data_IF_906657566752
#
_entry.id   IF_906657566752
#
_cell.length_a   1.000
_cell.length_b   1.000
_cell.length_c   1.000
_cell.angle_alpha   90.00
_cell.angle_beta   90.00
_cell.angle_gamma   90.00
#
_symmetry.space_group_name_H-M   'P 1'
#
loop_
_entity.id
_entity.type
_entity.pdbx_description
1 polymer ?
#
# COMPACT_ATOMS: atom_id res chain seq x y z
N UNK A 1 -2.21 18.57 -16.07
CA UNK A 1 -2.59 17.83 -14.66
C UNK A 1 -4.04 17.61 -14.45
N UNK A 2 -5.10 16.64 -13.96
CA UNK A 2 -6.76 16.59 -14.18
C UNK A 2 -6.90 17.20 -12.95
N UNK A 3 -8.26 18.76 -13.28
CA UNK A 3 -8.82 19.59 -12.18
C UNK A 3 -9.48 18.77 -10.95
N UNK A 4 -10.02 17.46 -11.15
CA UNK A 4 -9.74 16.55 -9.90
C UNK A 4 -8.78 16.64 -8.92
N UNK A 5 -7.34 16.49 -9.15
CA UNK A 5 -6.15 16.34 -8.51
C UNK A 5 -5.71 17.89 -7.45
N UNK A 6 -6.43 19.10 -8.19
CA UNK A 6 -6.86 20.15 -7.39
C UNK A 6 -7.22 20.10 -6.30
N UNK A 7 -8.71 19.62 -6.46
CA UNK A 7 -9.55 19.80 -5.79
C UNK A 7 -9.09 18.68 -4.58
N UNK A 8 -8.81 17.70 -4.95
CA UNK A 8 -8.46 16.66 -3.44
C UNK A 8 -6.42 17.13 -2.83
N UNK A 9 -6.36 18.03 -3.45
CA UNK A 9 -4.97 18.91 -2.63
C UNK A 9 -5.70 19.77 -1.98
N UNK A 10 -6.52 20.68 -2.15
CA UNK A 10 -7.38 21.77 -1.69
C UNK A 10 -8.25 21.64 -0.69
N UNK A 11 -8.93 20.29 -0.90
CA UNK A 11 -10.14 19.90 -0.01
C UNK A 11 -9.30 19.84 1.54
N UNK A 12 -8.29 19.19 1.76
CA UNK A 12 -7.87 19.33 3.15
C UNK A 12 -8.07 20.80 3.69
N UNK A 13 -7.87 21.99 3.44
CA UNK A 13 -7.72 23.25 3.37
C UNK A 13 -9.40 24.00 4.27
N UNK A 14 -10.34 23.35 3.64
CA UNK A 14 -11.72 24.34 3.67
C UNK A 14 -12.84 23.11 3.94
N UNK A 15 -13.37 24.04 5.06
CA UNK A 15 -14.94 23.09 5.73
C UNK A 15 -15.83 22.86 5.15
N UNK A 16 -16.56 22.03 5.57
CA UNK A 16 -17.82 21.62 4.94
C UNK A 16 -18.07 20.70 3.79
N UNK A 17 -17.49 19.32 3.77
CA UNK A 17 -18.40 18.66 2.66
C UNK A 17 -19.06 17.81 3.14
N UNK A 18 -20.42 17.72 2.63
CA UNK A 18 -21.36 16.49 2.05
C UNK A 18 -20.84 14.78 2.77
N UNK A 19 -21.91 14.35 2.90
CA UNK A 19 -21.19 13.15 3.28
C UNK A 19 -21.19 12.50 1.18
N UNK A 20 -22.57 12.73 0.38
CA UNK A 20 -22.57 12.81 -1.12
C UNK A 20 -21.70 13.11 -1.80
N UNK A 21 -20.55 13.68 -1.34
CA UNK A 21 -19.50 14.37 -2.05
C UNK A 21 -17.96 13.75 -2.18
N UNK A 22 -18.35 12.89 -0.56
CA UNK A 22 -17.33 11.34 -0.33
C UNK A 22 -17.86 10.70 -1.16
N UNK A 23 -18.60 10.38 -1.08
CA UNK A 23 -19.23 8.71 -1.76
C UNK A 23 -19.33 9.12 -3.30
N UNK A 24 -18.76 10.51 -4.07
CA UNK A 24 -18.82 10.75 -5.42
C UNK A 24 -17.13 10.56 -5.39
N UNK A 25 -16.67 11.10 -4.55
CA UNK A 25 -15.43 11.49 -4.96
C UNK A 25 -14.05 9.78 -4.64
N UNK A 26 -14.95 8.93 -3.75
CA UNK A 26 -14.36 7.28 -3.62
C UNK A 26 -14.87 6.98 -4.57
N UNK A 27 -15.84 7.27 -5.77
CA UNK A 27 -16.33 6.12 -6.63
C UNK A 27 -15.52 6.97 -7.58
N UNK A 28 -15.22 7.51 -7.68
CA UNK A 28 -14.48 8.36 -8.76
C UNK A 28 -12.38 7.36 -8.76
N UNK A 29 -12.54 7.66 -7.50
CA UNK A 29 -11.13 6.70 -6.73
C UNK A 29 -11.17 5.55 -7.50
N UNK A 30 -11.91 4.34 -6.42
CA UNK A 30 -12.31 3.74 -7.05
C UNK A 30 -12.26 3.20 -8.26
N UNK A 31 -13.03 3.79 -9.47
CA UNK A 31 -13.18 3.92 -11.09
C UNK A 31 -11.84 3.86 -11.83
N UNK A 32 -10.78 4.15 -11.21
CA UNK A 32 -9.24 4.70 -11.69
C UNK A 32 -8.81 3.54 -11.80
N UNK A 33 -9.11 2.04 -10.76
CA UNK A 33 -8.42 1.08 -11.02
C UNK A 33 -8.87 0.39 -12.40
N UNK A 34 -9.81 0.97 -13.58
CA UNK A 34 -10.14 0.41 -14.52
C UNK A 34 -9.19 1.49 -15.92
N UNK A 35 -8.49 1.81 -15.45
CA UNK A 35 -8.11 3.41 -16.47
C UNK A 35 -9.47 4.04 -16.94
N UNK A 36 -10.35 3.91 -16.32
CA UNK A 36 -12.11 4.23 -16.56
C UNK A 36 -11.75 5.90 -16.54
N UNK A 37 -11.62 6.92 -17.41
CA UNK A 37 -11.62 8.07 -17.63
C UNK A 37 -13.15 8.40 -18.18
N UNK A 38 -14.06 7.45 -18.02
CA UNK A 38 -14.91 7.96 -19.02
C UNK A 38 -16.38 7.28 -18.43
N UNK A 39 -17.64 8.41 -18.54
CA UNK A 39 -18.93 8.11 -18.34
C UNK A 39 -19.58 6.77 -18.47
N UNK A 40 -20.91 6.40 -17.97
CA UNK A 40 -21.94 5.70 -17.50
C UNK A 40 -22.17 4.74 -19.12
N UNK A 41 -21.82 5.53 -20.19
CA UNK A 41 -22.60 5.21 -21.52
C UNK A 41 -21.16 4.60 -21.84
N UNK A 42 -19.81 5.07 -21.90
CA UNK A 42 -18.61 4.04 -22.50
C UNK A 42 -18.18 2.76 -21.97
N UNK A 43 -18.40 2.71 -20.44
CA UNK A 43 -18.08 1.78 -19.51
C UNK A 43 -19.17 0.60 -19.86
N UNK A 44 -20.35 0.34 -20.41
CA UNK A 44 -21.43 -0.39 -20.82
C UNK A 44 -20.80 -0.51 -22.00
N UNK A 45 -20.26 -0.26 -22.60
CA UNK A 45 -19.28 -0.66 -24.05
C UNK A 45 -18.40 -1.33 -23.78
N UNK A 46 -17.43 -1.44 -22.91
CA UNK A 46 -16.05 -2.25 -22.46
C UNK A 46 -16.52 -3.64 -21.98
N UNK A 47 -15.87 -4.52 -22.76
CA UNK A 47 -16.49 -5.99 -22.42
C UNK A 47 -15.61 -6.21 -20.42
N UNK A 48 -16.75 -6.01 -19.84
CA UNK A 48 -16.74 -6.30 -18.49
C UNK A 48 -16.08 -7.68 -17.81
N UNK A 49 -15.40 -8.89 -18.83
CA UNK A 49 -15.26 -9.82 -18.45
C UNK A 49 -13.89 -9.80 -18.55
N UNK A 50 -12.75 -8.80 -18.62
CA UNK A 50 -11.29 -8.50 -19.23
C UNK A 50 -10.80 -7.88 -17.85
N UNK A 51 -11.06 -7.54 -16.78
CA UNK A 51 -10.38 -7.06 -15.64
C UNK A 51 -10.88 -7.26 -14.33
N UNK A 52 -12.24 -7.54 -14.14
CA UNK A 52 -13.08 -8.45 -13.11
C UNK A 52 -13.46 -9.35 -13.83
N UNK A 53 -12.93 -10.52 -13.79
CA UNK A 53 -13.99 -12.42 -13.77
C UNK A 53 -15.29 -11.90 -13.66
N UNK A 54 -16.30 -10.80 -13.17
CA UNK A 54 -16.71 -10.95 -12.18
C UNK A 54 -18.45 -9.80 -12.81
N UNK A 55 -19.45 -10.01 -11.69
CA UNK A 55 -20.68 -9.32 -12.79
C UNK A 55 -21.22 -8.36 -11.99
N UNK A 56 -20.38 -7.78 -10.75
CA UNK A 56 -20.72 -6.81 -10.11
C UNK A 56 -21.07 -5.48 -11.01
N UNK A 57 -21.92 -4.56 -11.07
CA UNK A 57 -21.77 -3.23 -11.01
C UNK A 57 -20.43 -1.92 -10.96
N UNK A 58 -20.02 -2.12 -11.21
CA UNK A 58 -18.73 -1.05 -11.50
C UNK A 58 -19.30 0.21 -10.86
N UNK A 59 -20.50 0.64 -11.10
CA UNK A 59 -20.56 1.77 -10.13
C UNK A 59 -21.64 1.83 -8.86
N UNK A 60 -21.28 0.13 -8.19
CA UNK A 60 -21.76 0.26 -6.77
C UNK A 60 -20.80 -0.46 -6.23
N UNK A 61 -19.77 0.32 -5.61
CA UNK A 61 -18.61 0.28 -5.20
C UNK A 61 -18.77 -0.55 -3.85
N UNK A 62 -19.61 -0.25 -3.13
CA UNK A 62 -19.88 -1.12 -1.79
C UNK A 62 -20.19 -2.76 -2.11
N UNK A 63 -20.79 -2.54 -3.27
CA UNK A 63 -21.41 -4.26 -3.57
C UNK A 63 -19.80 -5.04 -4.27
N UNK A 64 -18.38 -4.18 -4.23
CA UNK A 64 -17.70 -5.21 -5.00
C UNK A 64 -17.34 -6.07 -4.04
N UNK A 65 -16.59 -7.29 -4.40
CA UNK A 65 -15.98 -8.36 -3.77
C UNK A 65 -14.66 -7.27 -2.81
N UNK A 66 -14.65 -7.97 -1.59
CA UNK A 66 -13.26 -7.43 -0.64
C UNK A 66 -13.64 -6.07 -0.34
N UNK A 67 -14.40 -5.57 -0.59
CA UNK A 67 -14.55 -4.16 -0.29
C UNK A 67 -16.25 -4.20 0.79
N UNK A 68 -15.35 -3.63 1.94
CA UNK A 68 -16.50 -3.12 2.80
C UNK A 68 -16.79 -1.31 3.27
N UNK A 69 -18.08 -1.47 3.64
CA UNK A 69 -18.27 -0.37 3.40
C UNK A 69 -18.96 0.46 4.77
N UNK A 70 -18.87 1.61 5.12
CA UNK A 70 -19.19 2.12 6.28
C UNK A 70 -20.29 3.20 5.96
N UNK A 71 -21.34 3.37 6.07
CA UNK A 71 -22.35 4.52 6.11
C UNK A 71 -22.19 4.83 4.49
N UNK A 72 -21.84 3.64 3.30
CA UNK A 72 -21.62 3.87 1.85
C UNK A 72 -20.58 4.57 1.45
N UNK A 73 -19.37 4.70 2.56
CA UNK A 73 -17.58 5.14 2.70
C UNK A 73 -16.97 3.85 2.50
N UNK A 74 -15.69 3.82 1.63
CA UNK A 74 -15.05 2.54 1.78
C UNK A 74 -13.96 2.73 3.05
N UNK A 75 -14.27 1.22 3.64
CA UNK A 75 -13.09 1.34 4.64
C UNK A 75 -12.62 0.20 4.97
N UNK A 76 -12.80 -0.42 3.98
CA UNK A 76 -11.72 -1.74 3.94
C UNK A 76 -11.61 -1.97 1.96
N UNK A 77 -10.22 -2.42 1.83
CA UNK A 77 -10.52 -3.41 0.15
C UNK A 77 -9.27 -4.26 0.66
N UNK A 78 -9.63 -5.83 0.69
CA UNK A 78 -9.02 -6.90 0.49
C UNK A 78 -8.93 -7.97 -0.47
N UNK A 79 -8.43 -7.39 -1.45
CA UNK A 79 -7.79 -8.39 -2.38
C UNK A 79 -6.79 -8.94 -2.87
N UNK A 80 -6.41 -10.35 -1.87
CA UNK A 80 -5.71 -11.33 -1.85
C UNK A 80 -5.51 -12.45 -2.99
N UNK A 81 -5.09 -12.80 -3.65
CA UNK A 81 -5.77 -14.07 -4.85
C UNK A 81 -5.13 -14.99 -4.12
N UNK A 82 -4.01 -15.24 -2.93
CA UNK A 82 -3.67 -16.50 -2.73
C UNK A 82 -4.87 -17.54 -1.41
N UNK A 83 -5.40 -16.01 -0.91
CA UNK A 83 -6.35 -16.86 0.09
C UNK A 83 -8.05 -16.81 -0.41
N UNK A 84 -7.98 -16.16 -1.76
CA UNK A 84 -9.20 -15.99 -2.64
C UNK A 84 -10.11 -17.10 -3.39
N UNK A 85 -8.96 -18.40 -3.57
CA UNK A 85 -9.32 -18.92 -4.53
C UNK A 85 -9.73 -18.54 -5.95
N UNK A 86 -10.95 -19.19 -6.31
CA UNK A 86 -11.47 -19.13 -7.66
C UNK A 86 -12.13 -17.74 -7.40
N UNK A 87 -12.24 -17.00 -6.13
CA UNK A 87 -12.81 -15.24 -5.96
C UNK A 87 -11.94 -14.32 -6.33
N UNK A 88 -10.87 -14.61 -6.26
CA UNK A 88 -9.62 -13.84 -6.21
C UNK A 88 -9.52 -12.86 -7.30
N UNK A 89 -9.79 -11.50 -6.61
CA UNK A 89 -9.43 -10.12 -7.51
C UNK A 89 -8.23 -10.06 -7.89
N UNK A 90 -8.05 -10.40 -9.27
CA UNK A 90 -6.61 -10.12 -9.99
C UNK A 90 -6.79 -8.68 -10.93
N UNK A 91 -5.69 -7.85 -10.29
CA UNK A 91 -5.27 -6.44 -10.62
C UNK A 91 -4.69 -7.07 -11.67
N UNK A 92 -4.30 -5.87 -13.03
CA UNK A 92 -3.00 -5.91 -14.29
C UNK A 92 -2.37 -4.79 -14.07
N UNK A 93 -2.37 -3.74 -13.22
CA UNK A 93 -1.62 -2.59 -12.89
C UNK A 93 -1.95 -2.21 -11.31
N UNK A 94 -0.80 -1.65 -10.80
CA UNK A 94 -1.77 -1.34 -9.39
C UNK A 94 -0.98 0.24 -9.24
N UNK A 95 -1.88 1.48 -9.44
CA UNK A 95 -1.69 2.69 -8.53
C UNK A 95 -2.28 3.28 -7.22
N UNK A 96 -1.14 2.97 -6.08
CA UNK A 96 -1.87 3.97 -4.67
C UNK A 96 -3.01 5.08 -5.16
N UNK A 97 -2.65 5.73 -6.00
CA UNK A 97 -3.38 6.97 -5.86
C UNK A 97 -5.08 6.94 -6.61
N UNK A 98 -5.43 5.72 -7.04
CA UNK A 98 -7.00 5.26 -6.70
C UNK A 98 -7.40 4.83 -5.98
N UNK A 99 -6.69 4.40 -4.49
CA UNK A 99 -7.17 4.29 -3.10
C UNK A 99 -8.11 5.17 -3.08
N UNK A 100 -9.22 5.54 -2.23
CA UNK A 100 -9.91 6.36 -1.46
C UNK A 100 -8.93 7.10 -0.49
N UNK A 101 -9.10 8.20 0.11
CA UNK A 101 -8.12 8.46 0.98
C UNK A 101 -9.00 8.16 2.38
N UNK A 102 -10.25 7.68 3.10
CA UNK A 102 -10.78 7.44 3.40
C UNK A 102 -10.67 6.03 4.33
N UNK A 103 -10.07 4.88 3.18
CA UNK A 103 -9.67 3.78 3.57
C UNK A 103 -9.19 3.24 4.89
N UNK A 104 -9.55 2.77 5.53
CA UNK A 104 -8.87 2.32 6.79
C UNK A 104 -7.79 1.13 6.49
N UNK A 105 -8.30 0.28 5.94
CA UNK A 105 -7.49 -1.36 5.65
C UNK A 105 -7.38 -1.05 4.21
N UNK A 106 -6.04 -1.53 3.88
CA UNK A 106 -5.69 -2.27 2.73
C UNK A 106 -5.00 -3.61 2.69
N UNK A 107 -5.66 -4.56 2.34
CA UNK A 107 -4.96 -5.96 2.17
C UNK A 107 -4.86 -6.12 0.72
N UNK A 108 -3.95 -5.73 -0.11
CA UNK A 108 -3.95 -6.51 -1.99
C UNK A 108 -2.28 -7.15 -1.53
N UNK A 109 -3.09 -8.39 -1.87
CA UNK A 109 -1.24 -9.07 -1.84
C UNK A 109 -1.52 -10.07 -3.01
N UNK A 110 -0.85 -10.60 -3.41
CA UNK A 110 -0.02 -11.65 -4.37
C UNK A 110 -0.76 -11.66 -5.94
N UNK A 111 -0.49 -10.15 -5.86
CA UNK A 111 -0.84 -10.08 -7.32
C UNK A 111 -0.11 -10.64 -8.39
N UNK A 112 0.28 -11.88 -8.55
CA UNK A 112 1.19 -12.21 -9.37
C UNK A 112 0.92 -11.84 -11.13
N UNK A 113 1.38 -10.98 -12.29
CA UNK A 113 1.02 -10.89 -12.90
C UNK A 113 0.32 -9.16 -13.09
N UNK A 114 0.44 -8.47 -11.97
CA UNK A 114 0.98 -7.04 -12.33
C UNK A 114 1.92 -6.48 -12.92
N UNK A 115 1.72 -5.51 -13.65
CA UNK A 115 2.55 -4.59 -14.55
C UNK A 115 3.74 -4.27 -13.23
N UNK A 116 5.02 -4.02 -13.52
CA UNK A 116 5.26 -2.98 -12.40
C UNK A 116 4.68 -1.82 -12.19
N UNK A 117 4.64 -1.05 -11.39
CA UNK A 117 3.64 0.15 -11.12
C UNK A 117 4.41 1.13 -10.07
N UNK A 118 4.35 2.31 -9.65
CA UNK A 118 5.51 3.68 -9.12
C UNK A 118 3.88 3.24 -8.47
N UNK A 119 5.34 3.28 -6.59
CA UNK A 119 4.48 3.97 -5.53
C UNK A 119 5.01 4.77 -4.72
N UNK A 120 4.50 5.46 -4.19
CA UNK A 120 5.00 6.89 -3.38
C UNK A 120 4.13 6.82 -2.06
N UNK A 121 4.73 6.80 -0.70
CA UNK A 121 4.57 6.98 0.04
C UNK A 121 3.62 8.39 0.57
N UNK A 122 3.50 9.62 -0.78
CA UNK A 122 2.78 11.05 -0.57
C UNK A 122 1.73 10.11 -0.89
N UNK A 123 1.54 9.12 -1.58
CA UNK A 123 -0.14 8.94 -2.00
C UNK A 123 -0.75 8.19 -1.15
N UNK A 124 0.31 7.28 -0.15
CA UNK A 124 -1.27 6.12 0.75
C UNK A 124 -2.44 7.16 1.42
N UNK A 125 -3.54 6.64 1.51
CA UNK A 125 -4.03 7.39 2.36
C UNK A 125 -3.94 7.36 3.14
N UNK A 126 -4.67 8.99 3.98
CA UNK A 126 -4.43 9.20 5.01
C UNK A 126 -5.09 8.52 6.45
N UNK A 127 -6.04 8.31 6.65
CA UNK A 127 -6.53 7.93 7.54
C UNK A 127 -6.36 6.06 7.35
N UNK A 128 -5.48 5.60 6.69
CA UNK A 128 -5.12 4.46 6.85
C UNK A 128 -5.00 3.98 7.92
N UNK A 129 -4.66 2.37 8.67
CA UNK A 129 -3.69 2.14 9.91
C UNK A 129 -3.30 0.78 9.71
N UNK A 130 -3.88 -0.13 8.31
CA UNK A 130 -3.34 -1.31 8.46
C UNK A 130 -3.41 -1.06 6.47
N UNK A 131 -1.71 -1.34 6.43
CA UNK A 131 -1.50 -1.16 4.52
C UNK A 131 -0.78 -2.49 4.63
N UNK A 132 -1.37 -3.40 3.65
CA UNK A 132 -0.43 -4.52 3.20
C UNK A 132 -0.76 -4.67 1.64
N UNK A 133 -0.08 -4.89 1.04
CA UNK A 133 0.81 -4.09 -0.06
C UNK A 133 1.46 -5.11 -0.88
N UNK A 134 1.36 -6.57 -0.30
CA UNK A 134 2.95 -7.79 -0.60
C UNK A 134 2.47 -8.10 -2.13
N UNK A 135 3.89 -8.45 -2.64
CA UNK A 135 3.76 -9.23 -3.82
C UNK A 135 2.86 -8.51 -4.74
N UNK A 136 2.66 -7.03 -5.02
CA UNK A 136 2.06 -6.27 -5.92
C UNK A 136 2.76 -5.80 -7.17
N UNK A 137 3.94 -6.19 -7.08
CA UNK A 137 4.85 -5.70 -8.69
C UNK A 137 5.31 -3.94 -8.40
N UNK A 138 4.79 -3.78 -6.81
CA UNK A 138 5.32 -2.00 -6.92
C UNK A 138 6.74 -1.35 -6.88
N UNK A 139 7.04 -0.30 -7.50
CA UNK A 139 8.64 0.01 -6.93
C UNK A 139 8.94 1.67 -7.07
N UNK A 140 10.32 1.99 -6.43
CA UNK A 140 10.42 3.50 -5.87
C UNK A 140 11.00 3.17 -4.50
N UNK A 141 10.74 4.43 -4.20
CA UNK A 141 11.68 4.57 -2.81
C UNK A 141 10.52 4.79 -1.86
N UNK A 142 10.88 4.37 -0.49
CA UNK A 142 9.86 4.65 0.26
C UNK A 142 10.60 6.00 1.17
N UNK A 143 9.41 6.85 1.22
CA UNK A 143 9.83 8.21 1.99
C UNK A 143 9.05 8.05 3.60
N UNK A 144 9.79 7.58 4.74
CA UNK A 144 9.00 7.12 5.97
C UNK A 144 8.62 9.20 6.39
N UNK A 145 9.21 9.64 6.59
CA UNK A 145 8.50 10.76 6.87
C UNK A 145 6.94 11.41 6.82
N UNK A 146 6.66 10.88 5.58
CA UNK A 146 5.44 11.08 4.66
C UNK A 146 4.26 10.00 4.88
N UNK A 147 4.41 9.24 6.03
CA UNK A 147 3.93 8.31 6.58
C UNK A 147 2.61 8.70 7.17
N UNK A 148 1.29 7.60 6.44
CA UNK A 148 -0.06 8.54 7.08
C UNK A 148 0.29 8.18 9.38
N UNK A 149 -0.33 9.32 9.88
CA UNK A 149 -0.06 9.02 11.51
C UNK A 149 -0.63 8.01 12.06
N UNK A 150 -2.10 7.62 11.12
CA UNK A 150 -3.04 6.77 11.95
C UNK A 150 -2.10 4.91 12.02
N UNK A 151 -0.64 5.02 10.45
CA UNK A 151 -0.65 3.50 10.52
C UNK A 151 -0.02 2.60 11.40
N UNK A 152 -0.78 1.78 11.46
CA UNK A 152 -0.20 0.78 12.76
C UNK A 152 0.54 -0.73 12.13
N UNK A 153 -0.06 -0.89 10.64
CA UNK A 153 0.69 -2.04 10.56
C UNK A 153 1.16 -1.89 8.74
N UNK A 154 2.41 -1.69 8.29
CA UNK A 154 3.05 -1.55 7.38
C UNK A 154 3.41 -2.72 6.48
N UNK A 155 3.09 -3.31 5.54
CA UNK A 155 3.53 -4.51 4.80
C UNK A 155 4.01 -4.33 3.30
N UNK A 156 4.82 -4.16 2.55
CA UNK A 156 5.55 -3.92 1.26
C UNK A 156 6.23 -5.46 1.01
N UNK A 157 6.11 -6.05 1.51
CA UNK A 157 7.16 -7.45 1.14
C UNK A 157 6.67 -8.12 -0.17
N UNK A 158 8.44 -8.55 -0.93
CA UNK A 158 8.04 -8.86 -2.24
C UNK A 158 7.68 -7.92 -3.04
N UNK A 159 8.06 -6.94 -3.34
CA UNK A 159 7.84 -6.00 -4.22
C UNK A 159 9.21 -5.37 -4.90
N UNK A 160 9.72 -4.17 -5.66
CA UNK A 160 10.54 -3.71 -6.19
C UNK A 160 11.10 -2.33 -5.90
N UNK A 161 10.48 -2.11 -4.51
CA UNK A 161 10.96 -0.87 -3.90
C UNK A 161 12.66 -0.74 -3.40
N UNK A 162 13.42 0.65 -3.64
CA UNK A 162 14.70 0.65 -3.67
C UNK A 162 15.05 1.44 -3.04
N UNK A 163 16.55 2.23 -2.94
CA UNK A 163 17.65 2.62 -2.24
C UNK A 163 17.82 2.81 -1.47
N UNK A 164 18.03 3.85 -0.02
CA UNK A 164 18.10 3.89 0.86
C UNK A 164 16.75 4.07 1.69
N UNK A 165 16.94 3.72 2.93
CA UNK A 165 16.15 3.83 3.94
C UNK A 165 16.35 4.21 5.38
N UNK A 166 15.63 5.57 5.75
CA UNK A 166 16.05 5.57 6.99
C UNK A 166 14.79 5.75 7.92
N UNK A 167 15.07 4.81 8.68
CA UNK A 167 14.24 4.52 9.79
C UNK A 167 14.22 5.82 10.92
N UNK A 168 13.75 6.61 10.57
CA UNK A 168 13.78 7.70 11.42
C UNK A 168 12.09 8.54 11.33
N UNK A 169 11.81 8.95 12.42
CA UNK A 169 10.50 9.41 12.33
C UNK A 169 9.33 9.11 11.98
N UNK A 170 9.28 7.95 12.53
CA UNK A 170 8.11 6.49 12.23
C UNK A 170 7.01 7.09 13.03
N UNK A 171 5.25 6.80 12.66
CA UNK A 171 4.52 7.10 13.09
C UNK A 171 4.25 6.77 14.05
N UNK A 172 3.57 6.99 15.38
CA UNK A 172 3.97 6.68 16.67
C UNK A 172 2.84 5.57 16.94
N UNK A 173 1.85 5.69 15.93
CA UNK A 173 1.28 4.33 16.33
C UNK A 173 2.10 3.23 15.11
N UNK A 174 2.45 3.21 14.86
CA UNK A 174 3.51 2.12 14.05
C UNK A 174 4.02 0.87 14.83
N UNK A 175 3.26 0.04 14.85
CA UNK A 175 3.71 -1.30 15.13
C UNK A 175 4.88 -2.24 14.79
N UNK A 176 4.16 -2.58 13.46
CA UNK A 176 4.75 -3.70 12.93
C UNK A 176 5.25 -3.06 11.42
N UNK A 177 6.00 -3.53 10.88
CA UNK A 177 6.92 -2.95 9.37
C UNK A 177 7.47 -4.31 8.63
N UNK A 178 6.98 -4.63 7.65
CA UNK A 178 7.32 -5.52 6.83
C UNK A 178 8.07 -5.13 4.96
N UNK A 179 9.44 -4.98 5.31
CA UNK A 179 9.72 -4.89 3.92
C UNK A 179 10.62 -5.88 3.25
N UNK A 180 10.55 -7.00 3.94
CA UNK A 180 11.04 -8.26 3.25
C UNK A 180 10.90 -8.15 1.66
N UNK A 181 12.13 -8.80 1.34
CA UNK A 181 12.06 -9.14 -0.40
C UNK A 181 12.04 -7.96 -0.93
N UNK A 182 12.74 -6.77 -0.75
CA UNK A 182 12.49 -5.34 -1.51
C UNK A 182 14.34 -5.28 -2.04
N UNK A 183 14.29 -4.38 -2.80
CA UNK A 183 16.00 -3.86 -3.54
C UNK A 183 16.80 -2.73 -2.87
N UNK A 184 16.29 -2.38 -1.35
CA UNK A 184 16.78 -1.44 -0.97
C UNK A 184 18.80 -2.09 -0.94
N UNK A 185 19.46 -0.69 -0.85
CA UNK A 185 20.77 -1.39 -0.54
C UNK A 185 21.74 -0.53 0.46
N UNK A 186 20.97 0.38 1.33
CA UNK A 186 21.31 0.49 2.48
C UNK A 186 20.04 0.76 3.42
N UNK A 187 20.35 0.85 4.97
CA UNK A 187 19.42 1.31 5.98
C UNK A 187 19.80 1.93 7.13
N UNK A 188 19.44 3.24 7.15
CA UNK A 188 19.96 4.00 8.31
C UNK A 188 18.67 3.78 10.08
N UNK A 189 19.34 3.56 10.95
CA UNK A 189 18.33 3.42 11.60
C UNK A 189 18.63 3.99 12.75
N UNK A 190 17.88 4.45 13.29
CA UNK A 190 17.76 6.32 14.59
C UNK A 190 17.06 5.16 15.59
N UNK A 191 18.14 4.29 16.54
CA UNK A 191 17.24 3.24 17.24
C UNK A 191 15.97 4.27 18.55
N UNK A 192 17.07 5.05 18.82
CA UNK A 192 16.69 6.33 19.67
C UNK A 192 15.21 6.97 19.11
N UNK A 193 14.53 7.18 18.04
CA UNK A 193 13.35 7.40 17.53
C UNK A 193 12.51 6.42 16.58
N UNK A 194 12.50 5.15 17.15
CA UNK A 194 11.31 4.05 16.93
C UNK A 194 10.79 3.78 17.73
N UNK A 195 9.10 4.10 17.86
CA UNK A 195 8.17 4.13 18.35
C UNK A 195 8.13 2.91 19.81
N UNK A 196 7.53 3.48 21.02
CA UNK A 196 7.67 2.65 22.09
C UNK A 196 6.83 1.18 21.71
N UNK A 197 5.55 1.18 21.29
CA UNK A 197 4.72 0.17 20.65
C UNK A 197 5.40 -0.53 19.37
N UNK A 198 6.79 0.09 18.41
CA UNK A 198 7.32 -0.72 18.05
C UNK A 198 7.23 -2.39 18.12
N UNK A 199 6.58 -3.17 17.59
CA UNK A 199 7.10 -4.65 17.79
C UNK A 199 7.84 -5.34 16.79
N UNK A 200 8.06 -4.94 15.72
CA UNK A 200 8.82 -6.04 14.56
C UNK A 200 9.34 -4.81 13.31
N UNK A 201 10.36 -4.70 13.37
CA UNK A 201 10.67 -4.44 11.45
C UNK A 201 11.18 -5.57 11.49
N UNK A 202 11.05 -6.07 9.90
CA UNK A 202 11.70 -7.00 9.32
C UNK A 202 11.63 -6.56 7.97
N UNK A 203 13.13 -6.74 7.30
CA UNK A 203 13.97 -6.36 6.31
C UNK A 203 14.76 -7.16 6.17
N UNK A 204 14.51 -8.31 4.71
CA UNK A 204 15.38 -9.29 4.11
C UNK A 204 15.64 -8.76 2.61
N UNK A 205 16.69 -9.82 2.66
CA UNK A 205 16.97 -9.57 1.04
C UNK A 205 16.42 -11.08 -0.40
N UNK A 206 16.37 -10.37 -1.16
CA UNK A 206 16.81 -11.46 -2.66
C UNK A 206 18.40 -11.47 -2.95
N UNK A 207 19.16 -12.48 -2.61
CA UNK A 207 20.24 -12.74 -3.42
C UNK A 207 21.62 -12.18 -3.59
N UNK A 208 21.48 -10.87 -4.06
CA UNK A 208 22.45 -10.02 -4.78
C UNK A 208 24.01 -9.60 -4.39
N UNK A 209 23.54 -8.57 -3.39
CA UNK A 209 24.29 -7.25 -2.84
C UNK A 209 24.38 -6.25 -1.67
N UNK A 210 24.81 -7.24 -0.59
CA UNK A 210 24.38 -6.98 0.83
C UNK A 210 23.72 -5.52 1.30
N UNK A 211 22.95 -5.66 2.03
CA UNK A 211 22.46 -4.28 2.91
C UNK A 211 23.15 -3.93 3.53
N UNK A 212 23.33 -2.97 3.55
CA UNK A 212 24.51 -1.83 4.41
C UNK A 212 23.31 -1.37 5.60
N UNK A 213 23.47 -2.18 6.66
CA UNK A 213 22.14 -1.49 7.87
C UNK A 213 23.51 -0.88 8.69
N UNK A 214 23.04 0.38 9.13
CA UNK A 214 24.07 1.04 10.16
C UNK A 214 23.13 1.43 10.84
N UNK A 215 23.56 1.70 12.34
CA UNK A 215 22.63 2.88 13.02
C UNK A 215 23.23 4.22 13.23
N UNK A 216 22.56 5.35 13.21
CA UNK A 216 22.63 6.51 13.34
C UNK A 216 24.16 6.88 14.27
N UNK A 217 24.10 6.17 15.56
CA UNK A 217 25.00 6.30 16.84
C UNK A 217 26.23 5.71 16.75
N UNK A 218 25.85 4.55 15.42
CA UNK A 218 27.03 3.69 15.62
C UNK A 218 26.82 2.25 16.84
N UNK A 219 25.90 2.38 17.46
CA UNK A 219 25.17 1.36 18.45
C UNK A 219 24.87 0.15 17.67
N UNK A 220 24.94 -1.05 18.56
CA UNK A 220 24.39 -2.27 18.02
C UNK A 220 23.03 -1.77 17.65
N UNK A 221 22.15 -2.60 16.50
CA UNK A 221 20.63 -2.74 16.23
C UNK A 221 19.76 -2.84 17.11
N UNK A 222 18.92 -1.98 17.28
CA UNK A 222 17.71 -2.58 18.03
C UNK A 222 17.23 -3.63 17.64
N UNK A 223 16.96 -4.87 18.89
CA UNK A 223 16.51 -5.87 18.42
C UNK A 223 15.61 -6.26 17.76
N UNK A 224 14.34 -5.13 18.08
CA UNK A 224 12.97 -5.21 17.08
C UNK A 224 13.19 -4.77 15.22
N UNK A 225 14.60 -4.73 15.07
CA UNK A 225 14.96 -4.66 13.98
C UNK A 225 15.38 -5.64 13.40
N UNK A 226 14.88 -6.69 12.84
CA UNK A 226 15.16 -8.21 11.98
C UNK A 226 15.58 -8.35 10.80
N UNK A 227 16.86 -8.28 10.36
CA UNK A 227 17.71 -8.50 9.22
C UNK A 227 17.83 -10.00 9.09
N UNK A 228 16.95 -10.18 7.87
CA UNK A 228 16.64 -12.21 7.92
C UNK A 228 17.75 -12.17 6.42
N UNK A 229 18.50 -13.30 6.67
CA UNK A 229 19.35 -13.23 5.80
C UNK A 229 18.84 -14.68 4.79
N UNK A 230 18.02 -14.68 3.40
CA UNK A 230 17.59 -16.25 2.57
C UNK A 230 18.00 -16.44 1.97
N UNK A 231 18.90 -17.39 2.02
CA UNK A 231 19.42 -18.29 0.65
C UNK A 231 18.42 -18.82 -0.44
N UNK A 232 19.64 -19.36 -1.69
CA UNK A 232 18.34 -19.72 -3.04
C UNK A 232 17.81 -21.00 -2.43
N UNK A 233 17.81 -21.28 -1.38
CA UNK A 233 16.61 -22.88 -1.16
C UNK A 233 15.44 -21.73 -0.10
N UNK A 234 15.29 -20.92 0.11
CA UNK A 234 14.61 -20.10 0.77
C UNK A 234 14.45 -20.73 2.56
N UNK A 235 15.56 -20.77 2.99
CA UNK A 235 15.40 -21.02 4.41
C UNK A 235 16.35 -19.78 4.88
N UNK A 236 16.07 -19.20 5.96
CA UNK A 236 15.50 -18.28 6.86
C UNK A 236 16.76 -18.74 7.74
N UNK A 237 17.68 -17.51 8.05
CA UNK A 237 19.21 -17.66 8.99
C UNK A 237 18.48 -15.96 9.83
N UNK A 238 18.62 -16.56 11.18
CA UNK A 238 18.79 -15.61 12.50
C UNK A 238 19.95 -14.99 12.58
N UNK A 239 20.69 -14.06 12.05
CA UNK A 239 21.88 -13.26 12.66
C UNK A 239 22.27 -12.66 14.32
#
# INVERSE_FOLDING_TARGET
>A
MSTILFIALHAAESREYSTHDYIRFQRHCMLAVFDLQQTRQSINRMDKTRILRWRDDPFAVCAWRGVTCMYSIVRAIEWDTELSGDHAVRLTWMDVRWLPPTVHRVLIANQFGCKPSPASTRHFPREVTNLRMSCCALFGSIDMTVLPLSLEILDLAGNQFHGELVLANLPRSLVIMNLRRNDFHSVLVDNESLPSNFRQCALCRYQKNRVHVRTVTGAPLDGRVIVERINIFGRVYID
#
